data_IF_092342067133
#
_entry.id   IF_092342067133
#
_cell.length_a   1.000
_cell.length_b   1.000
_cell.length_c   1.000
_cell.angle_alpha   90.00
_cell.angle_beta   90.00
_cell.angle_gamma   90.00
#
_symmetry.space_group_name_H-M   'P 1'
#
loop_
_entity.id
_entity.type
_entity.pdbx_description
1 polymer ?
#
# COMPACT_ATOMS: atom_id res chain seq x y z
N UNK A 1 -10.52 -1.15 15.44
CA UNK A 1 -10.94 -0.84 16.83
C UNK A 1 -9.66 -0.14 17.54
N UNK A 2 -8.31 -0.67 17.95
CA UNK A 2 -6.97 -0.20 18.42
C UNK A 2 -6.80 0.99 17.66
N UNK A 3 -6.79 0.80 16.41
CA UNK A 3 -5.89 2.28 15.48
C UNK A 3 -7.05 3.09 16.03
N UNK A 4 -8.22 3.12 15.47
CA UNK A 4 -8.93 4.00 15.88
C UNK A 4 -9.06 4.09 17.46
N UNK A 5 -8.95 4.11 18.41
CA UNK A 5 -8.85 4.94 19.59
C UNK A 5 -7.12 5.43 19.71
N UNK A 6 -6.45 4.97 19.43
CA UNK A 6 -4.82 5.27 19.26
C UNK A 6 -5.01 6.72 18.52
N UNK A 7 -5.65 6.74 17.40
CA UNK A 7 -5.80 8.22 16.53
C UNK A 7 -6.42 9.46 17.13
N UNK A 8 -7.45 8.47 17.84
CA UNK A 8 -8.97 9.26 18.34
C UNK A 8 -7.97 10.06 20.06
N UNK A 9 -7.33 9.20 20.50
CA UNK A 9 -6.09 10.07 21.82
C UNK A 9 -5.36 10.81 21.12
N UNK A 10 -4.48 10.31 20.35
CA UNK A 10 -3.40 11.55 19.27
C UNK A 10 -4.37 12.42 18.77
N UNK A 11 -5.32 12.96 18.27
CA UNK A 11 -6.11 13.98 18.11
C UNK A 11 -6.03 15.23 19.03
N UNK A 12 -7.46 14.51 19.97
CA UNK A 12 -7.73 15.02 21.09
C UNK A 12 -6.87 15.28 22.02
N UNK A 13 -5.36 15.23 22.74
CA UNK A 13 -4.16 15.10 22.73
C UNK A 13 -3.65 15.92 22.59
N UNK A 14 -3.40 16.64 21.43
CA UNK A 14 -1.87 16.66 20.70
C UNK A 14 -1.26 17.84 20.94
N UNK A 15 -1.75 18.83 21.53
CA UNK A 15 -1.12 20.02 22.06
C UNK A 15 -0.30 19.76 23.20
N UNK A 16 -0.77 18.56 24.24
CA UNK A 16 -0.27 18.46 25.72
C UNK A 16 0.61 17.31 25.41
N UNK A 17 0.62 16.04 24.05
CA UNK A 17 1.91 15.25 24.18
C UNK A 17 2.57 15.94 23.43
N UNK A 18 2.52 17.22 22.36
CA UNK A 18 3.31 17.63 21.41
C UNK A 18 4.37 18.80 22.55
N UNK A 19 3.92 19.64 23.81
CA UNK A 19 3.96 19.87 24.97
C UNK A 19 5.31 19.12 26.07
N UNK A 20 4.82 17.87 26.11
CA UNK A 20 5.39 16.83 26.58
C UNK A 20 7.24 16.91 26.28
N UNK A 21 6.97 17.17 24.93
CA UNK A 21 8.68 17.01 24.14
C UNK A 21 8.79 18.81 23.69
N UNK A 22 8.19 19.11 23.44
CA UNK A 22 8.67 20.80 23.17
C UNK A 22 7.96 21.34 23.88
N UNK A 23 8.47 22.29 25.22
CA UNK A 23 8.16 22.76 26.44
C UNK A 23 7.59 24.17 26.12
N UNK A 24 8.57 24.40 25.17
CA UNK A 24 8.60 25.83 24.58
C UNK A 24 7.11 25.91 23.32
N UNK A 25 6.19 26.39 24.08
CA UNK A 25 5.19 26.75 23.14
C UNK A 25 4.95 27.96 22.07
N UNK A 26 6.34 28.87 21.80
CA UNK A 26 6.57 30.13 21.24
C UNK A 26 6.77 29.51 19.89
N UNK A 27 8.26 28.56 19.85
CA UNK A 27 8.87 27.86 19.31
C UNK A 27 8.11 27.29 17.66
N UNK A 28 8.34 27.70 16.72
CA UNK A 28 7.87 27.27 15.12
C UNK A 28 7.87 25.94 15.19
N UNK A 29 8.62 24.94 16.08
CA UNK A 29 9.14 23.84 15.96
C UNK A 29 7.13 23.10 16.61
N UNK A 30 7.15 23.82 17.76
CA UNK A 30 5.78 23.35 18.21
C UNK A 30 4.70 23.86 17.43
N UNK A 31 4.11 24.38 16.90
CA UNK A 31 3.37 24.59 15.92
C UNK A 31 3.31 23.51 14.88
N UNK A 32 4.33 23.35 14.04
CA UNK A 32 4.69 22.58 12.62
C UNK A 32 4.13 20.58 13.94
N UNK A 33 4.40 20.48 14.92
CA UNK A 33 4.10 19.06 15.51
C UNK A 33 2.64 18.95 15.52
N UNK A 34 1.90 20.27 16.52
CA UNK A 34 0.90 20.48 16.88
C UNK A 34 -0.08 19.87 15.62
N UNK A 35 0.04 20.58 14.52
CA UNK A 35 -0.79 20.77 12.83
C UNK A 35 -0.33 19.58 12.55
N UNK A 36 1.02 18.72 12.84
CA UNK A 36 0.95 17.44 12.22
C UNK A 36 0.98 16.15 12.83
N UNK A 37 0.68 16.18 14.36
CA UNK A 37 0.56 14.96 14.89
C UNK A 37 -1.00 14.53 14.50
N UNK A 38 -2.03 15.41 14.04
CA UNK A 38 -3.52 15.14 13.54
C UNK A 38 -3.55 14.06 12.33
N UNK A 39 -2.62 14.68 11.82
CA UNK A 39 -2.56 14.20 9.82
C UNK A 39 -1.91 13.04 10.14
N UNK A 40 -0.30 12.74 10.59
CA UNK A 40 0.15 11.63 11.26
C UNK A 40 -0.95 10.41 12.03
N UNK A 41 -2.10 11.21 12.82
CA UNK A 41 -3.14 9.80 13.51
C UNK A 41 -4.13 9.34 12.44
N UNK A 42 -3.84 10.21 11.29
CA UNK A 42 -4.84 9.82 9.98
C UNK A 42 -4.00 8.35 9.67
N UNK A 43 -3.00 8.47 9.43
CA UNK A 43 -1.70 6.88 9.11
C UNK A 43 -2.05 6.02 9.65
N UNK A 44 -2.01 6.34 10.87
CA UNK A 44 -2.09 4.77 11.72
C UNK A 44 -3.17 3.90 11.32
N UNK A 45 -4.20 4.64 10.76
CA UNK A 45 -5.20 3.73 9.63
C UNK A 45 -5.19 2.59 8.69
N UNK A 46 -3.87 3.17 7.85
CA UNK A 46 -3.56 2.96 6.58
C UNK A 46 -2.41 1.92 6.97
N UNK A 47 -1.51 2.58 8.01
CA UNK A 47 -0.14 1.78 8.22
C UNK A 47 -0.61 -0.08 9.07
N UNK A 48 -2.05 0.49 9.51
CA UNK A 48 -2.72 -0.79 10.42
C UNK A 48 -2.95 -1.67 9.34
N UNK A 49 -3.37 -1.21 8.66
CA UNK A 49 -3.86 -2.48 7.43
C UNK A 49 -3.08 -2.75 6.47
N UNK A 50 -1.50 -1.80 6.20
CA UNK A 50 -0.77 -1.95 5.38
C UNK A 50 0.22 -3.30 6.43
N UNK A 51 0.45 -3.01 7.37
CA UNK A 51 0.82 -3.95 8.11
C UNK A 51 0.34 -5.21 8.33
N UNK A 52 -1.13 -5.63 8.67
CA UNK A 52 -1.98 -6.66 8.85
C UNK A 52 -1.45 -7.14 7.38
N UNK A 53 -1.94 -6.56 6.36
CA UNK A 53 -1.28 -7.48 5.09
C UNK A 53 -0.03 -8.03 4.73
N UNK A 54 0.70 -7.28 5.03
CA UNK A 54 2.05 -7.65 5.29
C UNK A 54 2.62 -8.99 5.94
N UNK A 55 1.52 -8.98 7.27
CA UNK A 55 1.99 -10.12 8.01
C UNK A 55 0.66 -11.10 7.50
N UNK A 56 -0.29 -10.64 7.08
CA UNK A 56 -0.71 -12.03 6.24
C UNK A 56 -0.41 -12.62 5.00
N UNK A 57 0.41 -11.41 4.20
CA UNK A 57 1.15 -11.87 2.78
C UNK A 57 2.30 -13.19 3.45
N UNK A 58 3.11 -12.66 4.66
CA UNK A 58 4.13 -13.63 5.35
C UNK A 58 4.03 -15.08 5.69
N UNK A 59 2.16 -15.49 6.33
CA UNK A 59 1.95 -16.02 7.04
C UNK A 59 1.48 -17.10 5.76
N UNK A 60 1.31 -16.46 4.56
CA UNK A 60 1.17 -17.82 3.34
C UNK A 60 2.05 -18.04 2.98
N UNK A 61 3.42 -17.83 2.92
CA UNK A 61 4.58 -18.17 2.15
C UNK A 61 5.04 -17.33 1.51
N UNK A 62 4.65 -16.43 0.74
CA UNK A 62 4.31 -15.83 -0.21
C UNK A 62 5.09 -14.79 0.17
N UNK A 63 6.77 -15.07 0.58
CA UNK A 63 7.86 -14.03 0.35
C UNK A 63 8.02 -13.15 -0.03
N UNK A 64 7.91 -13.40 -1.61
CA UNK A 64 8.44 -12.75 -3.04
C UNK A 64 7.29 -11.40 -2.59
N UNK A 65 6.03 -11.22 -2.36
CA UNK A 65 5.11 -10.09 -1.89
C UNK A 65 5.51 -9.65 -0.97
N UNK A 66 5.62 -10.01 0.12
CA UNK A 66 5.94 -9.45 1.68
C UNK A 66 7.12 -8.81 1.06
N UNK A 67 8.05 -9.09 0.69
CA UNK A 67 9.12 -8.54 0.58
C UNK A 67 9.32 -7.24 -0.26
N UNK A 68 8.67 -7.00 -0.79
CA UNK A 68 8.50 -5.86 -2.07
C UNK A 68 7.04 -4.84 -1.33
N UNK A 69 6.41 -5.39 -0.50
CA UNK A 69 5.06 -4.54 0.48
C UNK A 69 6.62 -4.00 1.36
N UNK A 70 7.23 -4.12 2.08
CA UNK A 70 8.35 -4.40 2.71
C UNK A 70 9.59 -3.31 2.27
N UNK A 71 10.15 -2.68 1.65
CA UNK A 71 10.25 -2.09 0.37
C UNK A 71 10.31 -1.27 -0.10
N UNK A 72 9.12 -1.55 -0.57
CA UNK A 72 7.93 -0.15 -1.05
C UNK A 72 7.59 0.69 -0.55
N UNK A 73 7.43 -0.07 1.07
CA UNK A 73 7.19 1.27 2.32
C UNK A 73 7.71 1.79 2.89
N UNK A 74 9.24 1.42 2.40
CA UNK A 74 10.22 2.30 3.01
C UNK A 74 10.83 3.39 2.04
N UNK A 75 10.94 3.24 0.79
CA UNK A 75 11.03 4.08 -0.18
C UNK A 75 9.86 4.96 -0.85
N UNK A 76 9.39 4.43 -0.93
CA UNK A 76 7.85 5.46 -1.19
C UNK A 76 7.66 7.18 -0.61
N UNK A 77 7.28 6.83 0.72
CA UNK A 77 7.13 7.85 1.65
C UNK A 77 8.74 8.85 1.20
N UNK A 78 9.82 8.57 1.45
CA UNK A 78 10.97 8.86 1.56
C UNK A 78 11.18 9.68 -0.29
N UNK A 79 10.02 9.16 -1.60
CA UNK A 79 10.32 9.76 -2.22
C UNK A 79 9.49 11.07 -2.46
N UNK A 80 8.01 10.77 -2.01
CA UNK A 80 6.80 11.64 -1.69
C UNK A 80 7.74 13.06 -0.63
N UNK A 81 8.47 12.52 -0.12
CA UNK A 81 8.98 13.55 0.87
C UNK A 81 9.84 14.57 0.37
N UNK A 82 10.70 14.30 -0.84
CA UNK A 82 11.43 15.02 -1.91
C UNK A 82 10.22 15.90 -2.68
N UNK A 83 8.77 16.01 -2.93
CA UNK A 83 7.99 16.09 -3.77
C UNK A 83 7.59 17.06 -3.43
N UNK A 84 6.45 16.67 -2.06
CA UNK A 84 5.42 17.33 -1.18
C UNK A 84 5.70 18.52 -0.60
N UNK A 85 6.56 19.31 0.67
CA UNK A 85 7.70 19.82 1.00
C UNK A 85 7.26 21.15 -0.25
N UNK A 86 7.75 21.02 -1.39
CA UNK A 86 7.74 21.70 -2.23
C UNK A 86 6.52 22.51 -2.65
N UNK A 87 5.27 21.68 -2.12
CA UNK A 87 4.02 22.25 -3.00
C UNK A 87 2.89 22.56 -1.18
N UNK A 88 3.58 21.71 0.10
CA UNK A 88 2.38 22.27 0.57
C UNK A 88 3.43 22.22 2.15
N UNK A 89 4.67 22.55 1.97
CA UNK A 89 5.29 23.21 3.02
C UNK A 89 5.61 21.97 3.91
N UNK A 90 5.74 22.37 5.45
CA UNK A 90 6.00 21.10 6.56
C UNK A 90 4.80 20.14 6.75
N UNK A 91 3.32 20.72 6.29
CA UNK A 91 2.22 19.41 6.26
C UNK A 91 2.47 18.79 5.37
N UNK A 92 3.28 18.82 4.44
CA UNK A 92 3.84 17.84 3.04
C UNK A 92 4.39 16.48 3.66
N UNK A 93 5.39 17.32 4.84
CA UNK A 93 6.14 16.44 4.89
C UNK A 93 5.23 14.85 6.17
N UNK A 94 4.58 15.78 6.90
CA UNK A 94 3.18 14.42 7.70
C UNK A 94 1.77 14.03 6.78
N UNK A 95 1.99 14.54 5.63
CA UNK A 95 1.47 13.65 4.59
C UNK A 95 1.97 12.57 3.58
N UNK A 96 3.45 12.91 3.25
CA UNK A 96 4.18 12.21 2.43
C UNK A 96 4.02 10.89 3.25
N UNK A 97 3.40 10.56 4.29
CA UNK A 97 3.69 9.25 4.82
C UNK A 97 2.65 8.34 4.51
N UNK A 98 1.91 9.42 4.74
CA UNK A 98 0.13 8.73 4.55
C UNK A 98 -0.26 8.26 2.87
N UNK A 99 0.73 9.17 2.17
CA UNK A 99 0.66 9.30 0.58
C UNK A 99 1.20 8.47 -0.30
N UNK A 100 2.57 7.63 0.64
CA UNK A 100 3.62 6.63 0.57
C UNK A 100 2.76 5.45 1.49
N UNK A 101 1.93 5.02 2.13
CA UNK A 101 1.44 4.10 2.39
C UNK A 101 0.02 3.74 1.77
N UNK A 102 -1.01 4.68 1.39
CA UNK A 102 -1.56 4.53 0.09
C UNK A 102 -1.11 4.24 -1.20
N UNK A 103 -0.20 4.77 -1.32
CA UNK A 103 0.14 4.25 -3.24
C UNK A 103 0.97 2.93 -2.94
N UNK A 104 1.53 2.61 -1.88
CA UNK A 104 1.85 1.35 -1.80
C UNK A 104 0.88 0.19 -1.75
N UNK A 105 -0.23 0.57 -1.32
CA UNK A 105 -1.79 0.07 -1.03
C UNK A 105 -2.27 -0.33 -2.81
N UNK A 106 -2.15 0.59 -2.87
CA UNK A 106 -2.78 0.96 -4.90
C UNK A 106 -1.89 0.01 -5.74
N UNK A 107 -0.71 0.17 -5.48
CA UNK A 107 0.54 -0.42 -6.58
C UNK A 107 0.43 -1.88 -6.08
N UNK A 108 0.38 -2.57 -5.33
CA UNK A 108 -0.30 -3.85 -4.61
C UNK A 108 -1.04 -4.54 -5.02
N UNK A 109 -2.46 -3.87 -5.21
CA UNK A 109 -3.70 -3.78 -5.63
C UNK A 109 -3.66 -4.35 -6.94
N UNK A 110 -3.12 -3.55 -7.84
CA UNK A 110 -2.96 -3.22 -9.19
C UNK A 110 -2.14 -4.68 -9.55
N UNK A 111 -1.03 -4.26 -9.07
CA UNK A 111 0.06 -5.89 -9.55
C UNK A 111 -1.15 -7.35 -9.26
N UNK A 112 -1.59 -7.37 -8.15
CA UNK A 112 -2.43 -8.58 -7.98
C UNK A 112 -3.54 -8.70 -9.61
N UNK A 113 -4.66 -7.04 -9.29
CA UNK A 113 -5.19 -7.29 -10.52
C UNK A 113 -4.62 -7.87 -12.04
N UNK A 114 -3.26 -7.15 -12.20
CA UNK A 114 -2.52 -7.38 -13.27
C UNK A 114 -2.39 -8.92 -13.66
N UNK A 115 -1.91 -9.53 -12.62
CA UNK A 115 -1.71 -10.83 -12.39
C UNK A 115 -2.53 -11.89 -12.81
N UNK A 116 -3.97 -11.87 -12.16
CA UNK A 116 -5.36 -12.00 -12.20
C UNK A 116 -5.03 -11.82 -13.98
N UNK A 117 -5.25 -10.74 -14.49
CA UNK A 117 -5.69 -10.62 -16.05
C UNK A 117 -4.55 -11.14 -17.08
N UNK A 118 -3.50 -11.76 -16.58
CA UNK A 118 -1.99 -11.99 -17.09
C UNK A 118 -2.72 -13.71 -17.15
N UNK A 119 -2.83 -14.43 -16.41
CA UNK A 119 -3.07 -15.59 -16.21
C UNK A 119 -4.78 -16.14 -17.11
N UNK A 120 -5.42 -15.07 -17.05
CA UNK A 120 -6.95 -15.24 -17.65
C UNK A 120 -6.43 -15.31 -19.13
N UNK A 121 -5.82 -14.20 -19.46
CA UNK A 121 -5.41 -14.15 -21.06
C UNK A 121 -4.61 -15.96 -21.70
N UNK A 122 -3.30 -15.96 -20.61
CA UNK A 122 -2.67 -17.63 -20.92
C UNK A 122 -3.59 -18.83 -21.46
N UNK A 123 -4.61 -18.55 -20.00
CA UNK A 123 -5.14 -20.18 -20.03
C UNK A 123 -6.13 -19.88 -21.24
N UNK A 124 -6.82 -18.73 -21.77
CA UNK A 124 -8.18 -18.81 -22.75
C UNK A 124 -7.19 -18.77 -23.53
N UNK A 125 -6.05 -19.06 -24.34
CA UNK A 125 -5.32 -19.10 -25.67
C UNK A 125 -5.23 -20.45 -25.29
N UNK A 126 -4.71 -20.95 -24.10
CA UNK A 126 -3.93 -22.42 -23.93
C UNK A 126 -5.43 -23.82 -24.79
N UNK A 127 -6.47 -22.92 -23.45
CA UNK A 127 -7.58 -23.68 -23.83
C UNK A 127 -8.18 -24.06 -25.59
N UNK A 128 -8.44 -22.92 -25.82
CA UNK A 128 -8.55 -22.52 -27.33
C UNK A 128 -7.72 -23.49 -28.19
N UNK A 129 -6.41 -23.56 -27.94
CA UNK A 129 -5.19 -24.67 -28.71
C UNK A 129 -5.92 -25.71 -28.55
N UNK A 130 -5.59 -26.35 -27.17
CA UNK A 130 -6.03 -27.83 -27.07
C UNK A 130 -7.46 -27.89 -28.05
N UNK A 131 -8.38 -26.96 -27.90
CA UNK A 131 -9.58 -27.59 -28.56
C UNK A 131 -9.93 -27.97 -30.37
N UNK A 132 -8.43 -26.84 -30.87
CA UNK A 132 -8.68 -27.09 -32.42
C UNK A 132 -7.35 -27.89 -32.54
N UNK A 133 -6.62 -28.93 -31.67
CA UNK A 133 -5.80 -29.95 -31.86
C UNK A 133 -6.48 -31.52 -31.88
N UNK A 134 -7.49 -31.11 -30.76
CA UNK A 134 -8.30 -32.13 -30.78
C UNK A 134 -9.44 -32.63 -31.88
N UNK A 135 -9.65 -31.40 -32.75
CA UNK A 135 -11.04 -30.74 -34.02
C UNK A 135 -9.56 -31.84 -35.22
N UNK A 136 -8.61 -31.45 -35.42
CA UNK A 136 -7.15 -31.83 -36.55
C UNK A 136 -7.29 -33.57 -36.08
N UNK A 137 -7.54 -33.47 -34.93
CA UNK A 137 -6.88 -35.50 -34.50
C UNK A 137 -8.24 -36.17 -34.93
N UNK A 138 -9.54 -35.21 -34.69
CA UNK A 138 -10.75 -36.37 -34.43
C UNK A 138 -10.99 -36.42 -36.50
N UNK A 139 -10.55 -35.23 -36.92
CA UNK A 139 -11.02 -35.12 -38.79
C UNK A 139 -9.81 -36.18 -39.47
N UNK A 140 -8.69 -36.15 -38.81
CA UNK A 140 -7.45 -37.22 -39.45
C UNK A 140 -8.32 -38.58 -39.33
N UNK A 141 -8.93 -38.85 -37.98
CA UNK A 141 -9.25 -39.98 -37.43
C UNK A 141 -10.41 -40.51 -38.29
N UNK A 142 -11.44 -39.60 -38.58
CA UNK A 142 -12.33 -39.59 -39.92
C UNK A 142 -12.09 -40.22 -41.09
N UNK A 143 -10.60 -39.67 -42.22
CA UNK A 143 -10.63 -39.73 -42.78
C UNK A 143 -10.08 -40.93 -43.35
N UNK A 144 -9.07 -41.66 -42.33
CA UNK A 144 -8.12 -42.81 -42.48
C UNK A 144 -9.07 -43.80 -42.34
N UNK A 145 -10.19 -43.70 -42.11
CA UNK A 145 -11.26 -45.15 -41.81
C UNK A 145 -12.22 -44.93 -43.72
#
# INVERSE_FOLDING_TARGET
MFALLISGVFVCFSGDIVSLFLPDRTSHAWQYAVAGLPLFAVDYIFFGINVITIGYYTSIERINLAMRLTLLRGILPVLFFFILPAWFGVTGIWLAVVAGDITTTVVIVFLNLKDKNSKKGTSNVDDHFREVTKMIEIGKRSVSK
#
